data_IF_043861983317
#
_entry.id   IF_043861983317
#
_cell.length_a   1.000
_cell.length_b   1.000
_cell.length_c   1.000
_cell.angle_alpha   90.00
_cell.angle_beta   90.00
_cell.angle_gamma   90.00
#
_symmetry.space_group_name_H-M   'P 1'
#
loop_
_entity.id
_entity.type
_entity.pdbx_description
1 polymer ?
#
# COMPACT_ATOMS: atom_id res chain seq x y z
N UNK A 1 11.92 -18.09 -7.42
CA UNK A 1 11.70 -18.52 -8.54
C UNK A 1 9.83 -17.66 -8.46
N UNK A 2 9.15 -18.32 -7.11
CA UNK A 2 7.42 -18.02 -7.22
C UNK A 2 7.50 -16.41 -6.81
N UNK A 3 8.07 -16.10 -5.93
CA UNK A 3 8.04 -14.56 -5.71
C UNK A 3 8.16 -13.39 -7.33
N UNK A 4 8.91 -14.09 -8.41
CA UNK A 4 9.81 -13.31 -9.31
C UNK A 4 8.07 -13.75 -10.21
N UNK A 5 7.25 -14.66 -10.21
CA UNK A 5 6.23 -14.95 -10.91
C UNK A 5 5.11 -14.15 -10.69
N UNK A 6 5.05 -13.74 -9.45
CA UNK A 6 3.89 -13.39 -8.65
C UNK A 6 4.62 -11.95 -8.97
N UNK A 7 5.32 -11.25 -8.66
CA UNK A 7 5.83 -10.15 -8.92
C UNK A 7 5.55 -9.40 -10.38
N UNK A 8 6.37 -10.15 -11.36
CA UNK A 8 5.72 -10.02 -13.15
C UNK A 8 3.92 -9.95 -13.12
N UNK A 9 3.53 -10.64 -12.60
CA UNK A 9 1.61 -10.65 -12.36
C UNK A 9 1.58 -9.13 -11.92
N UNK A 10 1.28 -8.95 -10.75
CA UNK A 10 1.78 -7.76 -10.59
C UNK A 10 1.63 -6.21 -11.38
N UNK A 11 3.05 -6.57 -12.04
CA UNK A 11 3.45 -5.61 -12.65
C UNK A 11 2.90 -5.56 -13.42
N UNK A 12 2.45 -6.53 -14.62
CA UNK A 12 1.57 -6.64 -15.78
C UNK A 12 -0.21 -6.03 -15.21
N UNK A 13 -0.77 -6.00 -13.91
CA UNK A 13 -2.20 -6.02 -13.38
C UNK A 13 -2.41 -4.35 -13.36
N UNK A 14 -0.94 -3.52 -13.00
CA UNK A 14 -1.09 -2.60 -12.29
C UNK A 14 0.21 -1.76 -12.32
N UNK A 15 0.02 -0.58 -13.09
CA UNK A 15 1.14 0.37 -13.36
C UNK A 15 2.07 1.10 -12.10
N UNK A 16 1.59 0.99 -11.39
CA UNK A 16 2.11 1.57 -9.95
C UNK A 16 2.92 -0.37 -9.11
N UNK A 17 2.33 -1.28 -9.56
CA UNK A 17 3.05 -2.61 -9.25
C UNK A 17 4.70 -2.54 -9.34
N UNK A 18 5.47 -1.67 -10.38
CA UNK A 18 6.81 -1.56 -10.48
C UNK A 18 7.32 -1.00 -9.42
N UNK A 19 6.47 0.04 -8.04
CA UNK A 19 7.22 0.47 -6.71
C UNK A 19 7.25 -0.68 -5.73
N UNK A 20 6.56 -1.59 -6.14
CA UNK A 20 6.72 -3.35 -4.95
C UNK A 20 8.56 -3.89 -5.36
N UNK A 21 9.14 -3.67 -6.19
CA UNK A 21 10.15 -3.84 -6.63
C UNK A 21 11.37 -3.69 -5.03
N UNK A 22 10.99 -1.89 -4.40
CA UNK A 22 11.71 -1.42 -3.61
C UNK A 22 11.37 -2.34 -2.74
N UNK A 23 10.43 -2.74 -1.66
CA UNK A 23 9.95 -3.58 -0.58
C UNK A 23 10.67 -4.58 -0.52
N UNK A 24 10.25 -5.47 -1.84
CA UNK A 24 10.91 -6.75 -2.40
C UNK A 24 12.44 -7.02 -2.26
N UNK A 25 13.09 -5.95 -3.01
CA UNK A 25 14.52 -5.62 -2.82
C UNK A 25 15.42 -5.96 -1.47
N UNK A 26 14.52 -4.96 -0.31
CA UNK A 26 14.53 -4.72 0.91
C UNK A 26 14.47 -5.90 1.58
N UNK A 27 13.06 -6.93 1.23
CA UNK A 27 13.24 -8.09 2.42
C UNK A 27 13.87 -8.73 1.70
N UNK A 28 14.52 -9.34 0.63
CA UNK A 28 15.16 -9.80 -0.10
C UNK A 28 16.78 -9.88 0.55
N UNK A 29 17.40 -8.65 0.36
CA UNK A 29 18.48 -7.97 0.94
C UNK A 29 18.44 -8.30 1.96
N UNK A 30 17.34 -8.10 3.09
CA UNK A 30 17.71 -8.20 4.68
C UNK A 30 18.54 -8.65 5.45
N UNK A 31 19.18 -9.98 4.81
CA UNK A 31 20.48 -10.56 5.83
C UNK A 31 21.67 -9.36 5.71
N UNK A 32 21.78 -8.87 4.01
CA UNK A 32 23.17 -8.04 4.17
C UNK A 32 23.27 -6.43 4.43
N UNK A 33 21.63 -6.18 4.61
CA UNK A 33 21.00 -4.60 4.83
C UNK A 33 22.06 -4.46 6.34
N UNK A 34 22.03 -3.00 6.90
CA UNK A 34 22.30 -2.74 8.01
C UNK A 34 21.21 -2.65 9.10
N UNK A 35 21.71 -3.27 10.54
CA UNK A 35 20.77 -3.67 11.32
C UNK A 35 18.77 -2.86 11.62
N UNK A 36 19.26 -1.65 11.63
CA UNK A 36 18.88 -0.57 12.09
C UNK A 36 17.50 -0.61 10.87
N UNK A 37 17.63 -1.19 9.34
CA UNK A 37 16.84 -1.36 8.61
C UNK A 37 15.58 -2.01 8.26
N UNK A 38 15.82 -3.28 9.88
CA UNK A 38 15.16 -4.30 9.85
C UNK A 38 15.11 -4.62 11.42
N UNK A 39 15.66 -3.82 12.31
CA UNK A 39 15.51 -3.75 14.00
C UNK A 39 14.27 -4.55 14.43
N UNK A 40 13.06 -4.36 13.61
CA UNK A 40 12.06 -4.76 14.31
C UNK A 40 11.61 -6.28 14.05
N UNK A 41 12.05 -6.68 13.12
CA UNK A 41 11.83 -8.23 12.94
C UNK A 41 12.48 -8.41 14.25
N UNK A 42 13.45 -8.76 14.89
CA UNK A 42 14.21 -9.16 15.74
C UNK A 42 13.54 -10.47 17.11
N UNK A 43 12.33 -9.37 17.22
CA UNK A 43 11.77 -10.53 18.35
C UNK A 43 11.18 -11.85 17.71
N UNK A 44 10.55 -11.91 16.71
CA UNK A 44 10.20 -13.05 16.29
C UNK A 44 11.53 -14.05 15.28
N UNK A 45 12.73 -13.25 15.07
CA UNK A 45 14.10 -13.99 14.94
C UNK A 45 15.09 -14.46 16.29
N UNK A 46 14.46 -13.84 17.50
CA UNK A 46 15.77 -14.73 18.68
C UNK A 46 15.69 -16.05 18.43
N UNK A 47 14.63 -16.76 18.39
CA UNK A 47 14.36 -17.94 18.62
C UNK A 47 15.44 -19.15 17.61
N UNK A 48 15.65 -17.88 16.15
CA UNK A 48 15.88 -18.64 14.83
C UNK A 48 17.57 -18.37 14.57
N UNK A 49 18.09 -17.31 15.33
CA UNK A 49 19.17 -16.74 15.03
C UNK A 49 20.68 -17.15 15.93
N UNK A 50 20.08 -17.93 16.75
CA UNK A 50 20.98 -18.54 17.56
C UNK A 50 21.36 -20.58 16.77
N UNK A 51 21.14 -20.31 16.10
CA UNK A 51 21.36 -21.09 14.80
C UNK A 51 22.11 -20.44 13.18
N UNK A 52 22.39 -19.45 13.24
CA UNK A 52 23.13 -18.65 12.20
C UNK A 52 24.26 -18.24 12.35
N UNK A 53 25.41 -18.66 12.16
CA UNK A 53 26.79 -18.47 12.10
C UNK A 53 26.91 -17.17 11.12
N UNK A 54 28.23 -17.17 11.80
CA UNK A 54 28.61 -15.58 10.57
C UNK A 54 27.99 -15.19 9.42
N UNK A 55 27.79 -14.07 9.42
CA UNK A 55 27.39 -14.02 7.24
C UNK A 55 28.16 -13.57 6.84
N UNK A 56 28.14 -14.63 6.40
CA UNK A 56 28.92 -15.16 5.34
C UNK A 56 28.33 -14.90 3.93
N UNK A 57 28.78 -14.18 2.75
CA UNK A 57 28.50 -13.47 1.10
C UNK A 57 27.57 -14.77 0.87
N UNK A 58 26.55 -13.96 -0.07
CA UNK A 58 25.38 -14.89 -0.57
C UNK A 58 26.05 -15.70 -1.73
N UNK A 59 25.79 -17.00 -1.42
CA UNK A 59 26.10 -17.64 -2.89
C UNK A 59 24.76 -17.01 -4.15
N UNK A 60 25.46 -17.18 -5.02
CA UNK A 60 25.26 -16.16 -6.12
C UNK A 60 24.34 -16.64 -6.69
N UNK A 61 23.55 -17.99 -6.64
CA UNK A 61 22.30 -18.21 -6.91
C UNK A 61 21.25 -17.82 -6.05
N UNK A 62 21.20 -17.30 -4.58
CA UNK A 62 20.56 -16.23 -3.87
C UNK A 62 20.92 -14.88 -4.49
N UNK A 63 21.34 -14.27 -4.57
CA UNK A 63 21.96 -13.01 -5.17
C UNK A 63 20.66 -13.06 -6.38
N UNK A 64 20.93 -13.79 -7.35
CA UNK A 64 20.53 -14.01 -8.42
C UNK A 64 19.06 -14.17 -8.32
N UNK A 65 18.15 -14.89 -7.92
CA UNK A 65 16.77 -15.01 -6.83
C UNK A 65 16.03 -13.87 -6.60
N UNK A 66 17.15 -13.14 -5.72
CA UNK A 66 16.81 -12.03 -4.96
C UNK A 66 16.38 -10.57 -6.16
N UNK A 67 17.36 -10.75 -7.24
CA UNK A 67 17.18 -9.82 -8.09
C UNK A 67 16.26 -9.72 -8.85
N UNK A 68 16.40 -10.96 -9.21
CA UNK A 68 15.09 -11.59 -10.07
C UNK A 68 13.95 -11.32 -9.72
N UNK A 69 13.30 -11.69 -8.27
CA UNK A 69 12.10 -11.20 -7.31
C UNK A 69 11.88 -9.45 -7.10
N UNK A 70 12.87 -9.30 -6.93
CA UNK A 70 12.72 -7.43 -7.10
C UNK A 70 12.19 -6.79 -8.63
N UNK A 71 13.04 -7.20 -9.78
CA UNK A 71 13.04 -6.53 -11.02
C UNK A 71 11.70 -7.00 -11.58
N UNK A 72 11.36 -8.32 -11.01
CA UNK A 72 9.91 -9.14 -11.60
C UNK A 72 8.69 -7.97 -11.68
N UNK A 73 8.19 -7.26 -10.97
CA UNK A 73 7.26 -6.43 -10.81
C UNK A 73 7.77 -5.13 -11.92
N UNK A 74 8.86 -4.57 -11.84
CA UNK A 74 9.11 -3.66 -12.70
C UNK A 74 8.96 -3.78 -14.57
N UNK A 75 9.65 -5.18 -14.57
CA UNK A 75 9.46 -5.75 -15.93
C UNK A 75 8.17 -6.27 -16.53
N UNK A 76 7.22 -6.25 -15.33
CA UNK A 76 6.16 -6.51 -15.88
C UNK A 76 5.24 -5.17 -16.18
N UNK A 77 5.53 -4.12 -15.41
CA UNK A 77 4.92 -2.99 -15.85
C UNK A 77 5.73 -2.34 -17.84
N UNK A 78 7.09 -2.95 -17.56
CA UNK A 78 7.75 -2.68 -19.08
C UNK A 78 6.91 -3.63 -20.04
N UNK A 79 6.84 -4.94 -20.09
CA UNK A 79 5.91 -5.72 -20.69
C UNK A 79 4.38 -4.97 -21.55
N UNK A 80 4.02 -4.59 -20.07
CA UNK A 80 2.65 -3.73 -20.28
C UNK A 80 2.44 -2.68 -21.14
N UNK A 81 3.64 -1.93 -21.01
CA UNK A 81 3.79 -0.64 -21.69
C UNK A 81 4.20 -0.90 -23.39
N UNK A 82 4.82 -1.81 -23.48
CA UNK A 82 5.37 -2.63 -24.72
C UNK A 82 4.16 -2.80 -25.71
N UNK A 83 3.31 -3.92 -24.76
CA UNK A 83 1.95 -4.31 -25.40
C UNK A 83 1.15 -2.90 -25.44
N UNK A 84 0.84 -1.75 -25.02
CA UNK A 84 -0.10 -0.56 -24.82
C UNK A 84 0.62 0.24 -25.93
N UNK A 85 1.77 0.38 -26.31
CA UNK A 85 3.04 0.61 -27.27
C UNK A 85 2.37 0.20 -28.91
N UNK A 86 2.50 -1.10 -28.75
CA UNK A 86 1.90 -1.89 -29.91
C UNK A 86 0.51 -1.36 -30.40
N UNK A 87 -0.21 -1.11 -29.38
CA UNK A 87 -2.16 -0.12 -29.74
C UNK A 87 -2.28 0.52 -29.99
N UNK A 88 -0.92 2.12 -29.36
CA UNK A 88 -2.11 3.00 -29.48
C UNK A 88 -0.50 3.74 -30.19
N UNK A 89 0.51 3.59 -30.15
CA UNK A 89 1.70 4.05 -30.19
C UNK A 89 2.36 4.85 -29.40
N UNK A 90 1.76 4.94 -28.41
CA UNK A 90 2.71 5.42 -26.82
C UNK A 90 2.81 4.79 -25.66
N UNK A 91 3.97 4.53 -25.59
CA UNK A 91 3.94 3.68 -24.35
C UNK A 91 3.38 3.78 -22.79
N UNK A 92 2.94 5.04 -22.58
CA UNK A 92 2.10 5.86 -21.52
C UNK A 92 0.80 6.36 -21.53
N UNK A 93 0.19 5.66 -22.85
CA UNK A 93 -1.55 6.13 -22.94
C UNK A 93 -2.13 5.61 -21.72
N UNK A 94 -1.58 4.81 -21.04
CA UNK A 94 -2.49 4.35 -19.83
C UNK A 94 -2.30 5.55 -18.75
N UNK A 95 -1.39 6.02 -18.95
CA UNK A 95 -1.32 7.64 -17.70
C UNK A 95 -2.27 8.46 -18.47
N UNK A 96 -2.63 8.73 -19.56
CA UNK A 96 -3.60 9.96 -19.72
C UNK A 96 -4.72 9.13 -19.58
N UNK A 97 -4.98 7.85 -20.13
CA UNK A 97 -6.30 7.60 -19.15
C UNK A 97 -7.07 8.33 -17.77
N UNK A 98 -5.75 8.53 -16.90
CA UNK A 98 -6.36 8.74 -15.61
C UNK A 98 -6.74 10.30 -15.75
N UNK A 99 -6.01 11.47 -16.84
CA UNK A 99 -7.02 12.63 -16.91
C UNK A 99 -8.09 12.46 -17.31
N UNK A 100 -9.03 11.38 -17.86
CA UNK A 100 -10.20 11.21 -18.01
C UNK A 100 -11.18 11.03 -16.69
N UNK A 101 -10.13 10.40 -15.81
CA UNK A 101 -10.98 9.93 -14.10
C UNK A 101 -10.56 10.89 -13.23
N UNK A 102 -10.64 12.58 -14.58
CA UNK A 102 -10.05 13.61 -13.43
C UNK A 102 -8.86 13.54 -12.09
N UNK A 103 -8.23 13.02 -13.11
CA UNK A 103 -6.79 12.53 -11.84
C UNK A 103 -5.81 13.41 -12.82
N UNK A 104 -5.31 13.94 -11.49
CA UNK A 104 -4.07 14.68 -12.00
C UNK A 104 -2.92 14.78 -11.48
N UNK A 105 -1.95 14.76 -11.25
CA UNK A 105 -0.70 14.61 -10.70
C UNK A 105 -0.14 15.97 -10.13
N UNK A 106 -1.21 16.49 -8.79
CA UNK A 106 -1.14 18.00 -8.36
C UNK A 106 0.01 17.81 -6.82
N UNK A 107 0.40 16.98 -6.73
CA UNK A 107 1.30 16.38 -5.20
C UNK A 107 0.59 16.50 -4.14
N UNK A 108 1.03 16.43 -2.88
CA UNK A 108 -0.27 16.62 -1.90
C UNK A 108 -0.58 17.65 -1.29
N UNK A 109 -0.35 19.04 -1.90
CA UNK A 109 -0.73 20.39 -0.86
C UNK A 109 -2.47 20.31 -1.18
N UNK A 110 -2.72 20.18 -2.57
CA UNK A 110 -4.67 20.29 -2.46
C UNK A 110 -5.25 19.17 -1.04
N UNK A 111 -4.86 18.34 -1.30
CA UNK A 111 -5.11 17.32 0.18
C UNK A 111 -4.79 17.77 1.10
N UNK A 112 -3.61 18.23 1.53
CA UNK A 112 -3.51 18.74 2.73
C UNK A 112 -4.52 20.06 3.33
N UNK A 113 -4.72 21.05 2.23
CA UNK A 113 -6.07 22.28 2.13
C UNK A 113 -7.41 21.45 2.55
N UNK A 114 -7.65 20.56 1.72
CA UNK A 114 -9.08 19.60 2.22
C UNK A 114 -8.99 19.28 3.45
N UNK A 115 -7.84 18.29 3.96
CA UNK A 115 -7.83 18.08 5.10
C UNK A 115 -8.44 19.12 6.36
N UNK A 116 -7.07 20.39 6.13
CA UNK A 116 -7.09 21.53 6.81
C UNK A 116 -9.04 21.91 7.03
N UNK A 117 -9.12 21.90 6.06
CA UNK A 117 -10.78 22.59 5.93
C UNK A 117 -11.66 21.73 6.81
N UNK A 118 -11.32 20.23 6.59
CA UNK A 118 -12.36 19.66 7.32
C UNK A 118 -12.39 19.52 8.79
N UNK A 119 -11.17 19.97 9.27
CA UNK A 119 -10.48 20.27 11.02
C UNK A 119 -11.12 21.82 11.00
N UNK A 120 -11.50 22.89 9.99
CA UNK A 120 -11.44 24.21 10.40
C UNK A 120 -12.93 24.43 10.67
N UNK A 121 -14.14 23.50 9.60
CA UNK A 121 -15.69 23.25 9.07
C UNK A 121 -16.23 22.50 10.86
N UNK A 122 -17.62 23.21 10.86
CA UNK A 122 -18.19 22.37 12.04
C UNK A 122 -18.37 20.96 11.72
N UNK A 123 -18.76 19.89 12.66
CA UNK A 123 -18.88 18.58 12.43
C UNK A 123 -20.03 18.49 11.36
N UNK A 124 -20.96 18.99 11.93
CA UNK A 124 -22.35 19.22 11.10
C UNK A 124 -22.33 18.93 9.96
N UNK A 125 -21.27 19.95 9.38
CA UNK A 125 -21.48 20.04 8.30
C UNK A 125 -20.54 19.52 7.14
N UNK A 126 -19.18 19.12 8.16
CA UNK A 126 -18.52 17.40 7.63
C UNK A 126 -19.38 16.13 6.98
N UNK A 127 -20.45 15.94 8.44
CA UNK A 127 -21.80 14.65 7.86
C UNK A 127 -22.70 15.04 7.10
N UNK A 128 -22.91 16.64 6.46
CA UNK A 128 -24.12 16.56 6.37
C UNK A 128 -23.68 17.14 5.21
N UNK A 129 -22.70 18.03 4.28
CA UNK A 129 -22.61 18.61 2.92
C UNK A 129 -21.10 17.64 2.97
N UNK A 130 -20.02 17.01 3.36
CA UNK A 130 -19.24 16.57 2.40
C UNK A 130 -20.11 15.13 1.92
N UNK A 131 -19.77 14.95 0.88
CA UNK A 131 -20.22 13.73 0.18
C UNK A 131 -19.82 12.74 1.19
N UNK A 132 -20.21 11.45 1.58
CA UNK A 132 -19.85 10.10 2.13
C UNK A 132 -18.85 9.81 1.74
N UNK A 133 -18.56 9.95 0.53
CA UNK A 133 -17.00 9.49 -0.20
C UNK A 133 -16.17 10.14 0.23
N UNK A 134 -16.00 11.24 0.25
CA UNK A 134 -14.60 11.74 0.94
C UNK A 134 -14.00 11.62 2.23
N UNK A 135 -15.17 11.51 2.69
CA UNK A 135 -15.45 11.21 4.24
C UNK A 135 -14.60 9.92 4.64
N UNK A 136 -15.42 8.62 3.65
CA UNK A 136 -15.21 7.61 4.02
C UNK A 136 -13.77 7.13 3.33
N UNK A 137 -13.63 7.85 2.48
CA UNK A 137 -12.36 7.42 1.59
C UNK A 137 -11.23 8.23 2.66
N UNK A 138 -11.41 9.39 3.11
CA UNK A 138 -10.61 9.86 3.72
C UNK A 138 -9.78 9.35 5.24
N UNK A 139 -11.21 8.86 5.52
CA UNK A 139 -11.20 8.01 6.70
C UNK A 139 -10.14 6.78 6.75
N UNK A 140 -10.60 5.72 5.62
CA UNK A 140 -9.71 5.06 5.55
C UNK A 140 -8.10 4.96 4.81
N UNK A 141 -7.62 6.29 4.18
CA UNK A 141 -6.87 6.94 3.81
C UNK A 141 -5.72 7.35 5.58
N UNK A 142 -6.38 8.14 6.34
CA UNK A 142 -5.94 8.28 7.54
C UNK A 142 -5.78 7.03 8.65
N UNK A 143 -6.39 6.15 8.52
CA UNK A 143 -6.42 5.07 9.38
C UNK A 143 -4.74 4.06 8.67
N UNK A 144 -5.10 3.96 7.29
CA UNK A 144 -3.54 3.19 7.17
C UNK A 144 -2.20 4.19 7.35
N UNK A 145 -2.29 5.39 7.02
CA UNK A 145 -1.29 6.54 7.13
C UNK A 145 -0.52 6.77 8.70
N UNK A 146 -1.83 6.43 9.78
CA UNK A 146 -1.63 6.29 11.03
C UNK A 146 -1.49 4.94 11.62
N UNK A 147 -1.84 4.17 11.03
CA UNK A 147 -1.07 2.92 11.01
C UNK A 147 0.55 2.52 10.57
N UNK A 148 1.40 3.53 9.45
CA UNK A 148 2.42 3.68 9.13
C UNK A 148 3.36 3.29 10.00
N UNK A 149 3.69 4.73 11.05
CA UNK A 149 4.61 4.20 12.07
C UNK A 149 4.74 2.78 12.90
N UNK A 150 3.34 2.26 13.55
CA UNK A 150 3.39 1.27 13.94
C UNK A 150 3.97 0.18 13.53
N UNK A 151 3.68 -0.33 12.09
CA UNK A 151 3.88 -1.43 11.01
C UNK A 151 5.85 -0.78 10.71
N UNK A 152 6.32 0.38 10.32
CA UNK A 152 7.66 0.35 10.50
C UNK A 152 8.41 -0.03 11.41
N UNK A 153 7.83 0.41 13.13
CA UNK A 153 8.61 -0.24 14.13
C UNK A 153 8.18 -1.39 14.68
N UNK A 154 7.79 -2.58 14.05
CA UNK A 154 6.77 -3.49 14.65
C UNK A 154 7.50 -4.77 13.41
N UNK A 155 7.17 -4.16 11.86
CA UNK A 155 6.98 -4.90 11.04
C UNK A 155 8.55 -4.72 10.03
N UNK A 156 9.25 -3.40 9.82
CA UNK A 156 10.36 -2.94 9.74
C UNK A 156 9.98 -2.37 8.37
N UNK A 157 10.90 -1.66 7.56
CA UNK A 157 11.48 -0.56 6.61
C UNK A 157 10.31 -1.31 5.22
N UNK A 158 10.18 -2.35 4.96
CA UNK A 158 9.91 -2.71 3.66
C UNK A 158 8.66 -2.52 3.59
N UNK A 159 8.05 -3.16 5.11
CA UNK A 159 6.35 -3.29 4.66
C UNK A 159 5.43 -1.20 5.00
N UNK A 160 6.53 -0.47 5.69
CA UNK A 160 6.29 0.53 5.77
C UNK A 160 6.57 1.65 4.11
N UNK A 161 7.29 0.79 3.61
CA UNK A 161 7.64 1.37 1.90
C UNK A 161 6.27 1.13 1.42
N UNK A 162 5.65 -0.71 1.80
CA UNK A 162 4.15 -0.89 0.95
C UNK A 162 3.26 0.04 1.23
N UNK A 163 3.40 0.70 1.97
CA UNK A 163 2.31 1.16 3.00
C UNK A 163 1.94 2.64 2.00
N UNK A 164 3.52 3.39 1.57
CA UNK A 164 3.90 4.64 1.15
C UNK A 164 3.37 4.71 -0.35
N UNK A 165 4.11 3.51 -1.15
CA UNK A 165 3.80 3.53 -2.85
C UNK A 165 2.73 2.95 -2.99
N UNK A 166 1.64 2.42 -2.29
CA UNK A 166 0.50 2.39 -2.66
C UNK A 166 -0.47 3.04 -2.26
N UNK A 167 -0.61 4.16 -0.76
CA UNK A 167 -0.96 5.34 -0.88
C UNK A 167 -0.57 6.17 -1.05
N UNK A 168 0.34 6.93 -1.16
CA UNK A 168 1.14 8.33 -1.62
C UNK A 168 0.61 8.79 -3.31
N UNK A 169 1.03 7.85 -4.08
CA UNK A 169 1.03 8.30 -5.37
C UNK A 169 -0.65 8.65 -5.57
N UNK A 170 -1.37 7.46 -5.45
CA UNK A 170 -2.93 8.02 -5.60
C UNK A 170 -3.40 8.96 -4.90
N UNK A 171 -3.08 9.52 -3.71
CA UNK A 171 -3.62 10.97 -3.31
C UNK A 171 -2.96 11.99 -3.79
N UNK A 172 -1.51 12.18 -4.40
CA UNK A 172 -1.37 12.53 -5.11
C UNK A 172 -2.02 12.95 -6.40
N UNK A 173 -2.47 12.11 -7.00
CA UNK A 173 -3.02 12.25 -8.13
C UNK A 173 -4.56 12.47 -8.57
N UNK A 174 -5.06 11.94 -7.58
CA UNK A 174 -6.94 12.36 -6.94
C UNK A 174 -7.32 12.34 -5.96
N UNK A 175 -6.48 12.65 -5.10
CA UNK A 175 -7.41 12.78 -3.82
C UNK A 175 -7.13 12.03 -3.10
N UNK A 176 -8.55 11.85 -2.53
CA UNK A 176 -9.10 10.46 -1.80
C UNK A 176 -9.83 9.65 -3.09
N UNK A 177 -9.74 9.86 -4.05
CA UNK A 177 -10.64 8.61 -4.97
C UNK A 177 -10.20 7.19 -5.19
N UNK A 178 -11.08 6.52 -4.29
CA UNK A 178 -10.89 4.96 -4.63
C UNK A 178 -9.77 4.59 -2.92
N UNK A 179 -9.08 5.81 -1.86
CA UNK A 179 -8.35 5.71 -1.01
C UNK A 179 -8.76 4.51 -0.04
N UNK A 180 -10.28 4.84 -0.11
CA UNK A 180 -10.77 3.50 0.94
C UNK A 180 -10.52 2.16 0.38
N UNK A 181 -10.89 1.49 -0.50
CA UNK A 181 -11.03 0.50 -1.32
C UNK A 181 -9.34 -0.01 -1.52
N UNK A 182 -8.06 1.01 -1.46
CA UNK A 182 -6.48 0.88 -1.28
C UNK A 182 -6.32 0.62 -0.33
N UNK A 183 -6.82 1.11 0.85
CA UNK A 183 -6.47 0.96 2.52
C UNK A 183 -7.32 0.00 2.83
N UNK A 184 -8.16 -0.75 2.15
CA UNK A 184 -8.48 -2.36 2.52
C UNK A 184 -7.79 -3.47 2.03
N UNK A 185 -7.17 -3.26 1.61
CA UNK A 185 -5.95 -4.44 1.14
C UNK A 185 -4.82 -4.47 1.40
N UNK A 186 -4.48 -2.98 2.43
CA UNK A 186 -3.13 -2.51 3.16
C UNK A 186 -2.50 -3.95 4.19
N UNK A 187 -2.54 -4.81 3.76
CA UNK A 187 -2.24 -6.47 4.69
C UNK A 187 -0.96 -5.77 5.53
N UNK A 188 0.03 -5.33 5.85
CA UNK A 188 0.65 -4.53 6.70
C UNK A 188 0.30 -4.29 7.68
N UNK A 189 -0.37 -3.31 7.57
CA UNK A 189 -1.32 -2.46 8.65
C UNK A 189 -2.51 -4.08 9.37
N UNK A 190 -3.17 -4.60 8.46
CA UNK A 190 -3.56 -5.67 9.40
C UNK A 190 -2.93 -6.70 10.07
N UNK A 191 -1.34 -7.12 9.73
CA UNK A 191 -1.05 -7.59 10.15
C UNK A 191 -0.51 -7.50 11.97
N UNK A 192 -0.02 -5.81 11.28
CA UNK A 192 0.28 -5.07 12.77
C UNK A 192 -0.61 -5.12 13.80
N UNK A 193 -2.06 -4.77 13.28
CA UNK A 193 -3.15 -4.58 13.98
C UNK A 193 -3.66 -6.04 14.40
N UNK A 194 -3.49 -6.84 14.50
CA UNK A 194 -4.16 -8.37 14.97
C UNK A 194 -2.45 -8.76 15.84
N UNK A 195 -1.08 -8.00 16.10
CA UNK A 195 -0.69 -8.66 16.15
C UNK A 195 -0.40 -7.34 18.02
N UNK A 196 -1.14 -6.26 17.64
CA UNK A 196 -1.04 -4.71 18.35
C UNK A 196 -2.82 -5.20 19.62
N UNK A 197 -3.47 -5.94 18.81
CA UNK A 197 -4.48 -5.88 19.88
C UNK A 197 -4.24 -7.03 20.70
N UNK A 198 -4.91 -6.69 21.78
CA UNK A 198 -5.51 -7.98 22.75
C UNK A 198 -6.71 -8.76 22.35
N UNK A 199 -6.14 -10.11 22.66
CA UNK A 199 -6.95 -11.13 22.56
C UNK A 199 -8.50 -10.21 23.05
N UNK A 200 -8.81 -9.97 23.88
CA UNK A 200 -10.64 -9.21 24.32
C UNK A 200 -10.91 -8.15 23.47
N UNK A 201 -10.00 -7.72 22.74
CA UNK A 201 -10.86 -6.54 22.04
C UNK A 201 -10.59 -7.08 20.63
N UNK A 202 -10.40 -8.42 19.86
CA UNK A 202 -10.61 -8.60 18.88
C UNK A 202 -11.97 -8.48 18.14
N UNK A 203 -12.96 -9.44 18.96
CA UNK A 203 -14.26 -8.92 18.20
C UNK A 203 -14.55 -7.62 18.18
N UNK A 204 -14.30 -6.71 19.27
CA UNK A 204 -15.20 -5.58 19.09
C UNK A 204 -13.79 -4.94 17.61
N UNK A 205 -12.81 -5.25 17.30
CA UNK A 205 -12.47 -4.33 15.74
C UNK A 205 -13.45 -5.45 14.64
N UNK A 206 -13.05 -7.25 14.69
CA UNK A 206 -13.99 -7.43 14.08
C UNK A 206 -15.32 -6.98 13.95
N UNK A 207 -16.04 -6.87 14.60
CA UNK A 207 -17.40 -5.87 14.57
C UNK A 207 -17.35 -4.93 13.95
N UNK A 208 -16.41 -3.79 14.21
CA UNK A 208 -16.56 -2.81 13.69
C UNK A 208 -15.78 -2.39 12.13
N UNK A 209 -14.87 -3.17 11.98
CA UNK A 209 -14.79 -3.46 10.19
C UNK A 209 -15.84 -4.34 9.27
N UNK A 210 -16.60 -5.18 10.19
CA UNK A 210 -18.30 -5.73 9.54
C UNK A 210 -18.74 -4.54 9.60
N UNK A 211 -19.32 -3.76 10.49
CA UNK A 211 -19.92 -2.59 10.53
C UNK A 211 -19.82 -1.97 9.44
N UNK A 212 -18.41 -0.84 9.51
CA UNK A 212 -18.10 -0.52 8.28
C UNK A 212 -17.95 -1.09 6.52
N UNK A 213 -18.03 -2.28 6.51
CA UNK A 213 -18.20 -2.99 5.33
C UNK A 213 -19.76 -3.25 5.07
N UNK A 214 -20.74 -3.57 5.94
CA UNK A 214 -22.36 -3.49 5.52
C UNK A 214 -22.55 -2.25 5.42
N UNK A 215 -21.88 -0.99 5.90
CA UNK A 215 -22.46 0.16 5.35
C UNK A 215 -21.90 0.71 3.87
N UNK A 216 -20.66 0.38 4.03
CA UNK A 216 -20.02 0.46 2.43
C UNK A 216 -20.80 -0.46 1.14
N UNK A 217 -21.58 -1.65 1.75
CA UNK A 217 -21.98 -2.27 1.03
C UNK A 217 -23.53 -1.78 1.01
N UNK A 218 -24.71 -1.36 1.70
CA UNK A 218 -25.38 -0.66 1.84
C UNK A 218 -25.60 0.61 0.82
N UNK A 219 -23.89 1.21 0.61
CA UNK A 219 -23.95 2.94 -0.16
C UNK A 219 -24.27 1.87 -1.68
N UNK A 220 -23.30 0.68 -1.75
CA UNK A 220 -23.11 0.84 -2.85
C UNK A 220 -24.33 -0.09 -3.80
N UNK A 221 -25.16 -0.73 -2.75
CA UNK A 221 -26.28 -1.30 -4.14
C UNK A 221 -27.52 -0.20 -3.40
N UNK A 222 -27.26 0.70 -2.69
CA UNK A 222 -28.31 2.00 -3.10
C UNK A 222 -27.73 2.86 -4.01
N UNK A 223 -26.45 2.51 -4.84
CA UNK A 223 -25.99 3.74 -6.17
C UNK A 223 -25.30 4.94 -5.58
N UNK A 224 -25.18 5.11 -4.09
CA UNK A 224 -24.61 6.13 -3.68
C UNK A 224 -22.90 6.17 -3.90
N UNK A 225 -22.20 7.14 -4.41
CA UNK A 225 -20.90 7.32 -5.14
C UNK A 225 -19.86 6.65 -3.75
N UNK A 226 -18.85 5.35 -3.45
CA UNK A 226 -18.00 5.40 -2.79
C UNK A 226 -16.85 5.18 -3.66
N UNK A 227 -16.45 5.68 -4.87
CA UNK A 227 -15.51 4.95 -5.38
C UNK A 227 -15.07 5.67 -6.60
#
# INVERSE_FOLDING_TARGET
MKAAVWGLLVGLTRPNGCFLSVPLLLVTAAPWLPKWLHAPMRRARRETDVARGPVTRPPLGRLAAAVAAASAPGIGVLLYCAFIWRLTGDPLAWAEGHSAWGRAYVGLWPLLKTWYGFFHESGAYVVTRVLPYDTLNGLGALFVLAWAIPVWRRLGLPYFIVILVNMLPPLAAGGFLSAGRLSAVMFPVFICLASAVPARQRPAWAGSFMAIQALNAAFFYTWRELF
#
